data_IF_465802958158
#
_entry.id   IF_465802958158
#
_cell.length_a   1.000
_cell.length_b   1.000
_cell.length_c   1.000
_cell.angle_alpha   90.00
_cell.angle_beta   90.00
_cell.angle_gamma   90.00
#
_symmetry.space_group_name_H-M   'P 1'
#
loop_
_entity.id
_entity.type
_entity.pdbx_description
1 polymer ?
#
# COMPACT_ATOMS: atom_id res chain seq x y z
N UNK A 1 -20.19 -4.73 -32.49
CA UNK A 1 -18.46 -4.75 -31.43
C UNK A 1 -18.87 -5.78 -30.39
N UNK A 2 -17.59 -5.82 -29.68
CA UNK A 2 -17.45 -5.85 -28.06
C UNK A 2 -17.30 -7.32 -27.89
N UNK A 3 -16.73 -8.29 -28.20
CA UNK A 3 -16.28 -9.54 -27.71
C UNK A 3 -15.54 -9.97 -27.15
N UNK A 4 -14.43 -9.51 -28.13
CA UNK A 4 -13.20 -9.13 -28.51
C UNK A 4 -12.16 -8.70 -27.94
N UNK A 5 -12.82 -7.17 -27.45
CA UNK A 5 -12.35 -6.67 -26.61
C UNK A 5 -12.38 -6.88 -24.92
N UNK A 6 -12.82 -7.64 -24.38
CA UNK A 6 -12.99 -7.84 -22.96
C UNK A 6 -12.27 -8.91 -22.75
N UNK A 7 -12.18 -9.61 -23.89
CA UNK A 7 -10.43 -11.27 -23.53
C UNK A 7 -9.21 -10.27 -23.27
N UNK A 8 -9.53 -9.37 -24.18
CA UNK A 8 -7.98 -8.57 -24.59
C UNK A 8 -7.40 -8.10 -23.08
N UNK A 9 -8.71 -7.41 -22.55
CA UNK A 9 -8.57 -6.93 -21.46
C UNK A 9 -8.21 -7.75 -19.80
N UNK A 10 -9.16 -9.58 -20.44
CA UNK A 10 -8.72 -10.05 -19.00
C UNK A 10 -7.31 -10.67 -18.81
N UNK A 11 -6.47 -10.75 -20.27
CA UNK A 11 -5.34 -11.50 -20.33
C UNK A 11 -4.54 -9.92 -19.91
N UNK A 12 -4.83 -8.93 -20.36
CA UNK A 12 -3.78 -7.78 -19.82
C UNK A 12 -3.50 -7.41 -18.17
N UNK A 13 -4.79 -7.85 -17.61
CA UNK A 13 -5.15 -7.98 -16.01
C UNK A 13 -3.86 -8.92 -15.52
N UNK A 14 -4.46 -10.08 -15.63
CA UNK A 14 -3.52 -11.25 -15.41
C UNK A 14 -2.29 -11.32 -15.39
N UNK A 15 -1.98 -10.92 -16.65
CA UNK A 15 -0.21 -10.63 -16.67
C UNK A 15 0.07 -9.57 -15.80
N UNK A 16 -0.44 -8.32 -15.42
CA UNK A 16 -0.31 -7.24 -14.43
C UNK A 16 -0.19 -8.14 -12.79
N UNK A 17 -1.35 -8.88 -13.01
CA UNK A 17 -1.10 -8.75 -11.41
C UNK A 17 -0.18 -9.94 -10.85
N UNK A 18 0.33 -10.85 -11.85
CA UNK A 18 1.07 -11.55 -11.97
C UNK A 18 2.66 -10.99 -11.70
N UNK A 19 2.86 -9.95 -12.30
CA UNK A 19 3.96 -8.73 -12.23
C UNK A 19 3.95 -8.31 -10.98
N UNK A 20 2.91 -7.57 -10.60
CA UNK A 20 2.70 -7.05 -9.22
C UNK A 20 2.73 -8.25 -8.09
N UNK A 21 2.47 -9.12 -8.18
CA UNK A 21 3.11 -9.89 -7.39
C UNK A 21 4.08 -10.32 -7.01
N UNK A 22 5.24 -11.14 -8.32
CA UNK A 22 6.37 -10.63 -8.14
C UNK A 22 7.43 -9.87 -7.48
N UNK A 23 6.67 -8.70 -7.80
CA UNK A 23 7.29 -7.56 -7.36
C UNK A 23 7.09 -7.28 -6.25
N UNK A 24 6.02 -7.37 -5.53
CA UNK A 24 6.18 -7.79 -4.20
C UNK A 24 6.53 -8.61 -3.23
N UNK A 25 7.05 -9.55 -3.68
CA UNK A 25 7.66 -10.74 -3.53
C UNK A 25 9.32 -10.51 -3.14
N UNK A 26 9.72 -9.36 -4.00
CA UNK A 26 11.12 -9.33 -4.53
C UNK A 26 11.12 -8.05 -3.26
N UNK A 27 10.22 -7.43 -3.33
CA UNK A 27 10.24 -6.01 -2.09
C UNK A 27 10.29 -6.57 -0.33
N UNK A 28 9.67 -7.50 -0.59
CA UNK A 28 9.36 -8.35 1.03
C UNK A 28 11.08 -8.90 1.68
N UNK A 29 11.58 -9.58 0.24
CA UNK A 29 12.83 -10.30 0.40
C UNK A 29 14.30 -8.91 0.32
N UNK A 30 13.88 -7.92 0.13
CA UNK A 30 14.81 -6.46 0.33
C UNK A 30 14.78 -6.20 1.35
N UNK A 31 13.10 -5.94 2.11
CA UNK A 31 12.97 -5.80 3.33
C UNK A 31 13.08 -6.62 4.40
N UNK A 32 13.84 -7.70 4.07
CA UNK A 32 14.52 -8.44 4.88
C UNK A 32 13.11 -9.55 5.70
N UNK A 33 12.21 -8.90 5.99
CA UNK A 33 11.03 -9.66 7.07
C UNK A 33 9.58 -9.69 6.59
N UNK A 34 8.93 -10.56 6.23
CA UNK A 34 7.00 -10.63 6.39
C UNK A 34 6.53 -10.09 7.80
N UNK A 35 6.87 -9.42 8.23
CA UNK A 35 6.59 -8.99 9.93
C UNK A 35 6.32 -7.32 9.72
N UNK A 36 5.53 -7.07 10.28
CA UNK A 36 4.48 -5.69 10.36
C UNK A 36 5.77 -4.94 11.39
N UNK A 37 6.42 -3.64 10.81
CA UNK A 37 7.55 -2.92 11.75
C UNK A 37 7.01 -2.58 12.44
N UNK A 38 5.28 -2.34 12.90
CA UNK A 38 4.75 -1.64 13.99
C UNK A 38 4.28 -2.49 14.89
N UNK A 39 3.96 -3.72 14.75
CA UNK A 39 3.58 -4.96 15.75
C UNK A 39 4.04 -6.07 15.84
N UNK A 40 4.70 -6.34 15.00
CA UNK A 40 5.17 -7.42 14.93
C UNK A 40 4.55 -8.82 14.64
N UNK A 41 3.22 -8.24 13.64
CA UNK A 41 2.25 -9.57 13.47
C UNK A 41 3.01 -9.87 11.87
N UNK A 42 2.89 -11.10 11.82
CA UNK A 42 3.29 -12.33 10.63
C UNK A 42 2.43 -12.63 9.84
N UNK A 43 1.27 -12.64 9.78
CA UNK A 43 0.80 -13.36 8.58
C UNK A 43 0.35 -12.48 7.40
N UNK A 44 1.20 -12.97 6.39
CA UNK A 44 1.79 -11.94 5.37
C UNK A 44 -0.18 -11.87 4.67
N UNK A 45 -0.78 -11.99 4.70
CA UNK A 45 -2.49 -11.64 3.79
C UNK A 45 -2.57 -10.17 4.45
N UNK A 46 -2.24 -10.14 5.74
CA UNK A 46 -2.72 -8.93 6.35
C UNK A 46 -1.54 -7.66 5.94
N UNK A 47 -0.42 -7.99 5.93
CA UNK A 47 0.79 -7.38 5.69
C UNK A 47 0.98 -6.66 4.38
N UNK A 48 0.71 -5.19 4.12
CA UNK A 48 1.07 -4.49 3.20
C UNK A 48 2.36 -3.65 3.37
N UNK A 49 3.27 -3.18 1.96
CA UNK A 49 4.24 -2.78 1.63
C UNK A 49 3.61 -1.15 1.67
N UNK A 50 4.19 -0.80 2.63
CA UNK A 50 3.67 0.91 2.55
C UNK A 50 4.80 2.24 2.14
N UNK A 51 4.90 2.78 1.35
CA UNK A 51 5.85 4.19 1.18
C UNK A 51 5.76 5.02 2.43
N UNK A 52 6.63 5.22 3.60
CA UNK A 52 6.40 6.38 4.41
C UNK A 52 6.73 7.93 4.23
N UNK A 53 7.73 7.95 3.15
CA UNK A 53 8.42 9.35 2.51
C UNK A 53 7.31 10.33 1.92
N UNK A 54 6.28 9.53 1.24
CA UNK A 54 5.15 10.15 0.11
C UNK A 54 4.28 9.95 0.95
N UNK A 55 3.50 10.75 2.13
CA UNK A 55 2.71 11.23 2.89
C UNK A 55 1.59 12.05 1.70
N UNK A 56 2.09 12.55 0.47
CA UNK A 56 1.54 13.30 -0.13
C UNK A 56 0.83 12.72 -1.79
N UNK A 57 1.24 11.54 -1.91
CA UNK A 57 0.28 10.79 -2.87
C UNK A 57 -0.91 9.31 -2.72
N UNK A 58 -1.46 9.73 -1.31
CA UNK A 58 -2.90 9.34 -1.13
C UNK A 58 -3.65 10.06 -1.84
N UNK A 59 -3.63 10.25 -3.24
CA UNK A 59 -4.57 11.08 -3.86
C UNK A 59 -4.45 10.71 -5.64
N UNK A 60 -5.32 9.98 -5.52
CA UNK A 60 -5.57 8.78 -7.25
C UNK A 60 -4.95 9.44 -7.88
N UNK A 61 -4.03 8.25 -8.21
CA UNK A 61 -3.61 7.89 -9.66
C UNK A 61 -2.46 7.88 -10.36
N UNK A 62 -1.46 8.47 -9.38
CA UNK A 62 -0.09 8.08 -8.86
C UNK A 62 0.35 6.58 -9.09
N UNK A 63 1.07 5.72 -10.27
CA UNK A 63 1.15 4.74 -10.22
C UNK A 63 2.84 4.64 -9.65
N UNK A 64 2.88 4.39 -8.16
CA UNK A 64 4.20 4.56 -7.87
C UNK A 64 4.81 3.18 -8.35
N UNK A 65 5.75 3.71 -9.21
CA UNK A 65 6.89 2.72 -9.48
C UNK A 65 7.41 2.39 -8.70
N UNK A 66 6.81 0.78 -8.30
CA UNK A 66 7.89 -0.11 -7.23
C UNK A 66 8.74 -0.27 -7.55
N UNK A 67 9.03 -0.46 -9.26
CA UNK A 67 10.22 -0.95 -9.82
C UNK A 67 11.35 -0.31 -9.14
N UNK A 68 11.72 0.57 -8.99
CA UNK A 68 12.73 1.76 -8.23
C UNK A 68 13.54 1.46 -7.29
N UNK A 69 12.41 0.68 -6.63
CA UNK A 69 12.88 0.16 -4.78
C UNK A 69 13.11 -1.31 -5.52
N UNK A 70 13.12 -2.13 -6.61
CA UNK A 70 13.59 -3.38 -6.25
C UNK A 70 15.38 -3.21 -7.38
N UNK A 71 15.24 -2.22 -8.10
CA UNK A 71 16.47 -1.87 -8.61
C UNK A 71 17.95 -0.99 -7.30
N UNK A 72 17.17 -0.34 -6.16
CA UNK A 72 18.15 0.11 -5.02
C UNK A 72 17.68 0.00 -3.39
N UNK A 73 17.59 -1.66 -3.56
CA UNK A 73 17.71 -1.68 -2.15
C UNK A 73 17.94 -1.23 -0.77
N UNK A 74 18.39 -0.46 -0.99
CA UNK A 74 19.12 0.70 0.22
C UNK A 74 17.85 2.28 -0.17
N UNK A 75 17.21 2.51 -0.61
CA UNK A 75 15.96 3.81 -0.83
C UNK A 75 14.87 2.85 -0.57
N UNK A 76 15.28 1.14 -0.46
CA UNK A 76 13.66 0.28 -0.34
C UNK A 76 13.49 0.71 0.83
N UNK A 77 14.44 0.27 1.86
CA UNK A 77 15.05 0.01 2.94
C UNK A 77 14.81 1.66 3.87
N UNK A 78 14.97 2.52 3.34
CA UNK A 78 14.87 4.09 4.01
C UNK A 78 13.20 4.19 3.82
N UNK A 79 12.62 3.93 2.14
CA UNK A 79 11.30 4.60 2.46
C UNK A 79 10.19 3.83 2.52
N UNK A 80 10.15 2.56 2.44
CA UNK A 80 9.45 1.73 2.85
C UNK A 80 9.27 0.86 4.05
N UNK A 81 8.35 0.01 4.78
CA UNK A 81 7.97 -0.66 5.67
C UNK A 81 6.58 -1.20 5.22
N UNK A 82 6.97 -2.73 6.46
CA UNK A 82 6.23 -3.86 5.93
C UNK A 82 5.04 -3.16 7.09
N UNK A 83 3.70 -3.05 7.00
CA UNK A 83 2.49 -2.97 8.03
C UNK A 83 1.71 -3.66 8.11
N UNK A 84 0.80 -4.04 8.99
CA UNK A 84 -0.35 -4.96 8.78
C UNK A 84 -1.42 -4.21 8.58
N UNK A 85 -2.85 -4.36 8.29
CA UNK A 85 -3.97 -3.52 7.84
C UNK A 85 -3.99 -2.31 9.36
N UNK A 86 -4.22 -2.93 10.31
CA UNK A 86 -4.17 -2.03 12.29
C UNK A 86 -3.57 -1.17 11.41
N UNK A 87 -1.85 -1.33 11.59
CA UNK A 87 -0.78 -0.24 11.93
C UNK A 87 -0.86 0.70 10.97
N UNK A 88 -1.35 0.31 9.33
CA UNK A 88 -1.71 1.30 8.31
C UNK A 88 -2.69 2.06 8.91
N UNK A 89 -3.92 1.21 9.04
CA UNK A 89 -5.04 2.39 9.52
C UNK A 89 -5.01 3.49 10.71
N UNK A 90 -4.17 2.96 11.40
CA UNK A 90 -3.87 3.66 12.86
C UNK A 90 -2.96 4.79 12.16
N UNK A 91 -2.17 4.54 11.44
CA UNK A 91 -1.17 5.56 10.79
C UNK A 91 -2.04 6.51 10.36
N UNK A 92 -3.17 6.13 9.28
CA UNK A 92 -3.38 7.30 8.65
C UNK A 92 -4.78 7.82 9.69
N UNK A 93 -5.22 7.81 10.64
CA UNK A 93 -5.64 8.18 11.46
C UNK A 93 -5.12 9.28 12.43
N UNK A 94 -4.06 9.00 12.40
CA UNK A 94 -2.84 9.67 13.40
C UNK A 94 -2.43 10.91 12.60
N UNK A 95 -2.97 10.48 10.74
CA UNK A 95 -2.41 12.13 10.25
C UNK A 95 -3.95 12.95 10.05
N UNK A 96 -4.63 12.14 10.16
CA UNK A 96 -5.90 13.06 10.29
C UNK A 96 -5.99 13.45 11.84
N UNK A 97 -6.21 15.30 11.42
CA UNK A 97 -6.27 16.08 12.54
C UNK A 97 -7.69 15.49 13.48
N UNK A 98 -7.62 15.55 15.14
CA UNK A 98 -9.18 14.99 15.24
C UNK A 98 -9.89 15.76 15.27
N UNK A 99 -10.91 15.29 14.57
CA UNK A 99 -12.88 15.94 14.38
C UNK A 99 -12.94 15.66 15.90
N UNK A 100 -13.68 17.14 16.28
CA UNK A 100 -13.54 17.62 17.41
C UNK A 100 -15.60 17.55 16.97
N UNK A 101 -15.65 16.67 18.31
CA UNK A 101 -17.38 16.07 17.90
C UNK A 101 -18.01 17.28 17.59
N UNK A 102 -18.48 17.82 16.59
CA UNK A 102 -19.41 18.82 16.10
C UNK A 102 -20.70 18.72 17.42
N UNK A 103 -20.48 19.87 17.97
CA UNK A 103 -21.46 20.26 19.02
C UNK A 103 -22.73 20.36 18.74
N UNK A 104 -23.62 19.05 18.53
CA UNK A 104 -24.82 19.20 18.14
C UNK A 104 -25.28 20.72 19.14
N UNK A 105 -25.98 21.55 18.56
CA UNK A 105 -26.48 22.87 19.25
C UNK A 105 -28.12 22.01 19.06
N UNK A 106 -28.60 21.14 20.53
CA UNK A 106 -30.27 21.26 20.62
C UNK A 106 -30.82 22.99 20.55
N UNK A 107 -31.55 23.11 19.63
CA UNK A 107 -32.75 24.21 19.85
C UNK A 107 -33.50 24.47 20.85
N UNK A 108 -33.46 25.07 21.21
CA UNK A 108 -33.89 25.52 22.68
C UNK A 108 -35.48 25.64 22.41
#
# INVERSE_FOLDING_TARGET
MTSQSRDQTRDQRRDSDKFYRALQEKLYEILGDKTCSGCGFRDERALKIRNIRNQSDIGRGSSVSWDKYVSDPGLAREDLRVLCLNCDATRQSAGAKPEYPKKKRFPR
#
